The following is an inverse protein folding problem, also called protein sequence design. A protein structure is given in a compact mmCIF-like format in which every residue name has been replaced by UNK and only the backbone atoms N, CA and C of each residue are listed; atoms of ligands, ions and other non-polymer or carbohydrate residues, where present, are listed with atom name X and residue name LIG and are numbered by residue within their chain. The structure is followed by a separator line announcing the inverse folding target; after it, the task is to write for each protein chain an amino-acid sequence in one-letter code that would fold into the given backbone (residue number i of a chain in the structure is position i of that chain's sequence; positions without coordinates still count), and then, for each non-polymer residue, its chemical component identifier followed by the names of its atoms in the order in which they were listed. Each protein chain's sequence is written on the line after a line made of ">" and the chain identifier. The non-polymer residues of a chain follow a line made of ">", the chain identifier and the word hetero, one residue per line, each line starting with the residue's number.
data_IF_210274244286
#
_entry.id   IF_210274244286
#
_cell.length_a   1.000
_cell.length_b   1.000
_cell.length_c   1.000
_cell.angle_alpha   90.00
_cell.angle_beta   90.00
_cell.angle_gamma   90.00
#
_symmetry.space_group_name_H-M   'P 1'
#
loop_
_entity.id
_entity.type
_entity.pdbx_description
1 polymer ?
#
# COMPACT_ATOMS: atom_id res chain seq x y z
N UNK A 1 20.73 -21.64 9.53
CA UNK A 1 20.22 -20.65 8.23
C UNK A 1 19.85 -21.22 7.38
N UNK A 2 18.66 -20.55 7.05
CA UNK A 2 17.50 -20.55 6.02
C UNK A 2 18.12 -19.92 4.38
N UNK A 3 17.91 -21.27 3.71
CA UNK A 3 17.50 -21.41 2.39
C UNK A 3 16.80 -20.93 1.75
N UNK A 4 17.26 -19.67 0.96
CA UNK A 4 16.53 -19.02 -0.02
C UNK A 4 16.77 -19.56 -1.39
N UNK A 5 17.38 -20.62 -2.06
CA UNK A 5 17.74 -20.65 -3.02
C UNK A 5 16.72 -20.78 -4.15
N UNK A 6 15.59 -21.64 -3.64
CA UNK A 6 14.15 -21.68 -4.12
C UNK A 6 13.28 -20.57 -4.43
N UNK A 7 13.90 -19.29 -3.78
CA UNK A 7 12.85 -18.13 -3.61
C UNK A 7 13.14 -17.02 -4.34
N UNK A 8 12.31 -16.12 -4.82
CA UNK A 8 11.95 -15.52 -5.52
C UNK A 8 12.61 -13.90 -4.95
N UNK A 9 14.08 -13.63 -5.06
CA UNK A 9 14.62 -12.56 -4.24
C UNK A 9 13.80 -11.24 -4.76
N UNK A 10 13.22 -10.47 -3.68
CA UNK A 10 12.62 -8.81 -4.10
C UNK A 10 13.60 -8.21 -3.38
N UNK A 11 14.37 -7.11 -3.95
CA UNK A 11 15.30 -6.02 -3.81
C UNK A 11 14.39 -4.60 -3.72
N UNK A 12 14.44 -4.78 -1.59
CA UNK A 12 13.76 -3.51 -1.32
C UNK A 12 12.44 -3.41 -0.16
N UNK A 13 12.26 -3.40 0.84
CA UNK A 13 10.94 -3.37 1.43
C UNK A 13 10.61 -2.48 1.34
N UNK A 14 10.07 -1.02 0.31
CA UNK A 14 8.42 0.00 -0.14
C UNK A 14 7.62 -1.13 -0.18
N UNK A 15 6.84 0.22 -0.68
CA UNK A 15 5.62 -0.04 -1.05
C UNK A 15 5.68 -1.56 -2.48
N UNK A 16 6.50 -1.11 -3.18
CA UNK A 16 6.32 -1.87 -4.36
C UNK A 16 6.98 -3.45 -3.61
N UNK A 17 7.91 -3.56 -3.29
CA UNK A 17 8.40 -5.09 -2.68
C UNK A 17 7.62 -5.54 -1.65
N UNK A 18 6.94 -4.79 -1.20
CA UNK A 18 5.91 -5.70 -0.08
C UNK A 18 4.65 -6.00 -0.70
N UNK A 19 4.21 -5.30 -1.81
CA UNK A 19 3.22 -5.03 -2.15
C UNK A 19 3.50 -7.02 -3.08
N UNK A 20 4.13 -6.94 -3.96
CA UNK A 20 4.71 -8.07 -4.79
C UNK A 20 5.07 -9.15 -4.06
N UNK A 21 5.66 -9.29 -2.78
CA UNK A 21 5.67 -10.50 -1.84
C UNK A 21 4.51 -10.58 -1.25
N UNK A 22 3.99 -9.41 -0.80
CA UNK A 22 2.16 -10.02 -0.51
C UNK A 22 1.35 -11.12 -1.28
N UNK A 23 1.49 -10.80 -2.83
CA UNK A 23 0.62 -10.99 -4.27
C UNK A 23 1.23 -12.39 -4.20
N UNK A 24 2.45 -12.36 -4.35
CA UNK A 24 3.40 -13.66 -4.36
C UNK A 24 2.81 -14.90 -3.69
N UNK A 25 3.21 -14.44 -2.09
CA UNK A 25 3.09 -15.69 -1.12
C UNK A 25 1.37 -15.76 -0.89
N UNK A 26 0.04 -15.09 -1.39
CA UNK A 26 -1.28 -15.50 -2.02
C UNK A 26 -1.05 -16.55 -3.11
N UNK A 27 -0.55 -16.56 -4.05
CA UNK A 27 -0.21 -17.38 -4.88
C UNK A 27 0.47 -19.09 -4.55
N UNK A 28 0.63 -18.81 -3.39
CA UNK A 28 2.06 -19.80 -2.72
C UNK A 28 2.95 -19.73 -3.43
N UNK A 29 3.72 -18.37 -3.94
CA UNK A 29 4.98 -18.41 -4.61
C UNK A 29 6.23 -17.86 -3.35
N UNK A 30 6.85 -18.53 -3.01
CA UNK A 30 8.01 -18.27 -2.09
C UNK A 30 8.86 -17.20 -2.78
N UNK A 31 9.13 -16.43 -1.58
CA UNK A 31 9.80 -15.09 -1.63
C UNK A 31 10.48 -14.74 -0.57
N UNK A 32 11.44 -13.64 -1.07
CA UNK A 32 12.30 -13.02 0.18
C UNK A 32 12.43 -11.56 -0.08
N UNK A 33 12.68 -11.03 1.11
CA UNK A 33 12.60 -9.35 0.47
C UNK A 33 13.91 -8.77 1.50
N UNK A 34 15.04 -8.40 0.54
CA UNK A 34 15.95 -8.28 0.88
C UNK A 34 15.75 -6.39 1.37
N UNK A 35 15.85 -5.63 2.09
CA UNK A 35 15.95 -4.01 2.63
C UNK A 35 16.68 -3.88 3.69
N UNK A 36 16.86 -3.03 3.02
CA UNK A 36 18.05 -2.11 3.52
C UNK A 36 18.09 -1.71 5.06
N UNK A 37 17.39 -1.16 5.10
CA UNK A 37 16.39 -0.26 6.61
C UNK A 37 16.39 -1.02 7.87
N UNK A 38 16.27 -1.16 8.65
CA UNK A 38 15.90 -2.06 9.79
C UNK A 38 14.58 -1.52 10.30
N UNK A 39 14.27 -0.34 9.80
CA UNK A 39 12.69 -0.19 10.17
C UNK A 39 12.03 0.98 9.41
N UNK A 40 10.95 0.68 9.50
CA UNK A 40 9.85 1.89 8.93
C UNK A 40 10.37 3.49 9.06
N UNK A 41 10.62 3.81 7.70
CA UNK A 41 10.85 5.24 7.90
C UNK A 41 9.70 5.82 8.43
N UNK A 42 9.81 6.81 9.35
CA UNK A 42 9.12 7.75 9.84
C UNK A 42 8.54 8.73 8.95
N UNK A 43 7.21 9.43 9.04
CA UNK A 43 6.85 10.91 8.51
C UNK A 43 6.82 10.29 6.98
N UNK A 44 6.99 11.35 6.40
CA UNK A 44 6.74 11.55 4.98
C UNK A 44 5.31 11.93 4.41
N UNK A 45 5.15 11.44 3.02
CA UNK A 45 4.04 11.82 1.98
C UNK A 45 2.93 10.94 2.60
N UNK A 46 1.17 11.60 2.41
CA UNK A 46 0.25 10.58 2.38
C UNK A 46 0.07 10.52 0.90
N UNK A 47 -0.81 9.32 0.74
CA UNK A 47 -0.53 8.54 -0.31
C UNK A 47 -2.18 7.99 -0.63
N UNK A 48 -2.85 8.65 -2.22
CA UNK A 48 -4.02 8.13 -2.85
C UNK A 48 -3.76 6.84 -3.08
N UNK A 49 -4.80 6.18 -3.19
CA UNK A 49 -5.08 4.78 -3.35
C UNK A 49 -6.40 4.50 -3.96
N UNK A 50 -6.14 4.65 -5.21
CA UNK A 50 -7.17 3.98 -6.66
C UNK A 50 -8.20 3.27 -6.48
N UNK A 51 -9.41 3.36 -6.98
CA UNK A 51 -10.44 2.23 -6.46
C UNK A 51 -9.86 1.37 -7.29
N UNK A 52 -9.18 0.97 -8.23
CA UNK A 52 -8.68 -0.16 -8.50
C UNK A 52 -6.95 -1.06 -8.10
N UNK A 53 -6.67 -0.13 -7.36
CA UNK A 53 -5.88 -0.67 -6.49
C UNK A 53 -6.07 -1.13 -5.56
N UNK A 54 -7.45 -0.74 -4.41
CA UNK A 54 -7.88 -1.27 -3.46
C UNK A 54 -8.88 -2.20 -4.05
N UNK A 55 -9.36 -2.40 -5.26
CA UNK A 55 -9.98 -3.92 -5.19
C UNK A 55 -9.06 -4.63 -5.31
N UNK A 56 -7.32 -4.36 -5.87
CA UNK A 56 -6.51 -5.24 -6.17
C UNK A 56 -5.93 -6.05 -4.93
N UNK A 57 -5.79 -4.84 -3.40
CA UNK A 57 -5.24 -5.07 -1.87
C UNK A 57 -6.79 -6.11 -1.34
N UNK A 58 -7.77 -5.77 -1.75
CA UNK A 58 -9.29 -6.76 -1.51
C UNK A 58 -9.01 -8.15 -1.71
N UNK A 59 -8.44 -8.29 -2.43
CA UNK A 59 -8.07 -9.79 -3.11
C UNK A 59 -6.92 -10.12 -1.85
N UNK A 60 -5.98 -9.83 -1.59
CA UNK A 60 -5.24 -9.96 0.13
C UNK A 60 -5.71 -10.05 1.16
N UNK A 61 -6.78 -9.69 1.37
CA UNK A 61 -7.60 -8.90 3.07
C UNK A 61 -7.17 -7.93 3.09
N UNK A 62 -6.79 -6.94 2.07
CA UNK A 62 -5.83 -5.64 3.25
C UNK A 62 -7.30 -5.05 3.05
N UNK A 63 -8.59 -4.69 2.55
CA UNK A 63 -9.00 -3.49 2.59
C UNK A 63 -9.97 -3.21 3.79
N UNK A 64 -10.21 -3.97 4.99
CA UNK A 64 -10.45 -3.68 6.17
C UNK A 64 -9.31 -3.05 6.76
N UNK A 65 -8.27 -3.00 6.61
CA UNK A 65 -6.61 -2.47 6.90
C UNK A 65 -7.37 -1.35 6.42
N UNK A 66 -7.52 -1.12 5.18
CA UNK A 66 -7.28 0.26 4.72
C UNK A 66 -8.54 0.94 5.31
N UNK A 67 -9.36 0.56 5.44
CA UNK A 67 -10.61 1.34 6.18
C UNK A 67 -10.52 1.86 7.05
N UNK A 68 -9.86 0.98 8.49
CA UNK A 68 -9.44 1.30 9.33
C UNK A 68 -8.06 2.57 9.71
N UNK A 69 -7.25 2.66 9.05
CA UNK A 69 -6.03 3.49 9.02
C UNK A 69 -6.12 4.06 8.15
N UNK A 70 -6.86 4.28 7.15
CA UNK A 70 -6.81 5.62 5.86
C UNK A 70 -8.52 6.27 5.96
N UNK A 71 -8.54 7.43 5.23
CA UNK A 71 -9.27 8.39 5.08
C UNK A 71 -9.81 8.36 3.41
N UNK A 72 -11.45 7.96 3.94
CA UNK A 72 -12.08 8.23 2.23
C UNK A 72 -12.79 9.04 2.09
N UNK A 73 -12.33 10.03 1.20
CA UNK A 73 -12.95 11.52 1.13
C UNK A 73 -14.05 10.77 0.32
N UNK A 74 -15.16 12.05 0.36
CA UNK A 74 -16.60 12.22 -0.62
C UNK A 74 -16.21 12.82 -1.43
N UNK A 75 -15.28 13.93 -1.95
CA UNK A 75 -15.59 14.44 -3.14
C UNK A 75 -13.70 15.15 -3.21
N UNK A 76 -13.53 15.30 -4.40
CA UNK A 76 -12.59 16.11 -4.80
C UNK A 76 -12.84 17.62 -5.57
N UNK A 77 -12.34 18.77 -4.74
CA UNK A 77 -12.83 19.73 -5.46
C UNK A 77 -12.29 20.58 -5.81
N UNK A 78 -11.94 20.71 -7.28
CA UNK A 78 -11.20 21.63 -7.71
C UNK A 78 -11.51 23.08 -8.33
N UNK A 79 -10.44 23.86 -7.81
CA UNK A 79 -10.42 25.44 -7.59
C UNK A 79 -9.18 26.20 -8.37
N UNK A 80 -10.20 27.17 -8.89
CA UNK A 80 -9.14 28.31 -9.38
C UNK A 80 -8.75 29.32 -8.06
N UNK A 81 -7.89 29.03 -7.87
CA UNK A 81 -7.54 30.40 -6.78
C UNK A 81 -8.33 29.81 -5.86
N UNK A 82 -9.77 30.73 -5.07
CA UNK A 82 -10.60 30.16 -4.26
C UNK A 82 -12.21 29.91 -4.56
N UNK A 83 -11.79 30.03 -6.10
CA UNK A 83 -13.30 29.91 -7.01
C UNK A 83 -13.21 28.81 -7.43
N UNK A 84 -14.39 27.62 -6.72
CA UNK A 84 -14.80 26.52 -7.34
C UNK A 84 -15.07 26.48 -8.86
N UNK A 85 -14.11 25.31 -9.62
CA UNK A 85 -14.89 24.90 -11.25
C UNK A 85 -15.14 23.49 -10.95
N UNK A 86 -15.12 22.58 -10.53
CA UNK A 86 -16.28 21.58 -9.79
C UNK A 86 -15.88 20.86 -9.26
N UNK A 87 -16.83 20.16 -9.04
CA UNK A 87 -16.14 18.97 -7.77
C UNK A 87 -16.53 17.75 -8.37
N UNK A 88 -15.59 15.97 -8.06
CA UNK A 88 -16.30 15.18 -8.46
C UNK A 88 -16.52 13.71 -7.08
N UNK A 89 -17.32 13.42 -7.10
CA UNK A 89 -17.06 11.89 -6.17
C UNK A 89 -16.07 10.77 -5.94
N UNK A 90 -15.62 10.91 -4.90
CA UNK A 90 -13.81 10.23 -4.81
C UNK A 90 -14.51 9.00 -4.55
N UNK A 91 -13.25 8.10 -5.11
CA UNK A 91 -13.79 6.63 -4.20
C UNK A 91 -11.93 6.79 -3.69
N UNK A 92 -11.14 7.25 -3.46
CA UNK A 92 -9.59 7.04 -3.28
C UNK A 92 -9.51 6.79 -1.50
N UNK A 93 -8.94 5.82 -1.52
CA UNK A 93 -8.24 6.17 0.03
C UNK A 93 -7.07 6.65 0.25
N UNK A 94 -7.06 8.39 1.05
CA UNK A 94 -5.67 8.65 1.68
C UNK A 94 -5.44 8.10 2.68
N UNK A 95 -4.54 7.48 3.03
CA UNK A 95 -3.51 7.17 3.92
C UNK A 95 -2.02 7.83 3.91
N UNK A 96 -1.23 7.57 4.87
CA UNK A 96 -0.08 8.10 5.17
C UNK A 96 1.06 6.96 4.49
N UNK A 97 2.09 6.95 3.84
CA UNK A 97 3.02 6.03 3.66
C UNK A 97 3.70 5.26 4.86
N UNK A 98 3.79 5.54 5.54
CA UNK A 98 4.23 4.79 7.18
C UNK A 98 3.28 3.87 7.22
N UNK A 99 1.97 4.19 7.54
CA UNK A 99 0.99 3.08 7.44
C UNK A 99 0.19 2.52 6.37
N UNK A 100 0.80 2.63 5.18
CA UNK A 100 0.21 1.23 4.10
C UNK A 100 1.70 0.57 4.03
N UNK A 101 3.13 1.22 4.41
CA UNK A 101 4.32 0.02 4.87
C UNK A 101 3.64 -0.83 5.41
N UNK A 102 3.44 -0.66 6.94
CA UNK A 102 3.21 -0.92 8.13
C UNK A 102 2.05 -2.13 7.88
N UNK A 103 1.07 -1.99 6.92
CA UNK A 103 -0.18 -2.66 6.67
C UNK A 103 0.45 -4.12 6.01
N UNK A 104 1.30 -3.37 4.79
CA UNK A 104 1.75 -4.75 3.85
C UNK A 104 2.82 -5.51 4.32
N UNK A 105 3.72 -4.78 5.25
CA UNK A 105 4.99 -5.49 6.31
C UNK A 105 4.22 -6.67 7.35
N UNK A 106 2.88 -6.46 7.90
CA UNK A 106 1.92 -7.33 8.88
C UNK A 106 1.32 -8.39 8.00
N UNK A 107 1.12 -8.19 6.94
CA UNK A 107 0.70 -9.18 6.03
C UNK A 107 1.75 -10.43 5.34
N UNK A 108 2.41 -9.17 5.12
CA UNK A 108 3.78 -9.71 4.09
C UNK A 108 4.25 -11.48 5.09
N UNK A 109 4.33 -11.01 6.88
CA UNK A 109 5.17 -11.80 7.91
C UNK A 109 4.36 -12.85 8.37
#
# INVERSE_FOLDING_TARGET
>A
MDDYSKHIAIIGGGIAGLSLGCFLLSENIKCVIFERSSKIREGGAGISISPNAINLLDKINLKESLSNEGFFPEKINFLDEDDPITSVESRVCCISREKLVSILHKRFI
#
